data_IF_634207535199
#
_entry.id   IF_634207535199
#
_cell.length_a   1.000
_cell.length_b   1.000
_cell.length_c   1.000
_cell.angle_alpha   90.00
_cell.angle_beta   90.00
_cell.angle_gamma   90.00
#
_symmetry.space_group_name_H-M   'P 1'
#
loop_
_entity.id
_entity.type
_entity.pdbx_description
1 polymer ?
#
# COMPACT_ATOMS: atom_id res chain seq x y z
N UNK A 1 -8.66 3.43 -20.38
CA UNK A 1 -10.29 4.55 -19.88
C UNK A 1 -10.37 5.51 -20.20
N UNK A 2 -9.94 6.71 -20.37
CA UNK A 2 -10.23 7.91 -20.65
C UNK A 2 -10.56 8.31 -22.15
N UNK A 3 -9.40 7.59 -23.18
CA UNK A 3 -8.88 7.43 -24.46
C UNK A 3 -10.52 6.66 -24.93
N UNK A 4 -10.50 5.68 -24.47
CA UNK A 4 -11.74 4.20 -25.02
C UNK A 4 -13.14 4.71 -24.30
N UNK A 5 -13.29 5.01 -23.82
CA UNK A 5 -14.49 5.50 -22.77
C UNK A 5 -15.40 7.22 -22.85
N UNK A 6 -14.44 8.12 -23.12
CA UNK A 6 -14.58 9.48 -23.29
C UNK A 6 -15.50 9.52 -24.67
N UNK A 7 -14.68 9.10 -26.01
CA UNK A 7 -15.25 9.70 -27.11
C UNK A 7 -16.49 9.11 -27.14
N UNK A 8 -16.57 7.78 -26.68
CA UNK A 8 -18.23 7.29 -26.75
C UNK A 8 -19.10 7.30 -26.41
N UNK A 9 -18.93 8.30 -24.69
CA UNK A 9 -19.88 9.14 -24.01
C UNK A 9 -20.33 10.37 -24.63
N UNK A 10 -19.25 11.07 -24.97
CA UNK A 10 -19.54 12.47 -25.85
C UNK A 10 -19.73 12.38 -26.99
N UNK A 11 -20.27 11.31 -27.53
CA UNK A 11 -20.93 10.93 -29.13
C UNK A 11 -22.30 10.69 -28.68
N UNK A 12 -22.48 10.22 -27.87
CA UNK A 12 -23.72 9.32 -27.40
C UNK A 12 -24.76 10.43 -26.39
N UNK A 13 -24.06 11.41 -26.37
CA UNK A 13 -24.57 12.26 -24.94
C UNK A 13 -25.74 12.76 -25.90
N UNK A 14 -26.76 13.12 -26.78
CA UNK A 14 -28.05 13.05 -27.37
C UNK A 14 -28.91 12.04 -26.99
N UNK A 15 -28.16 10.68 -27.14
CA UNK A 15 -29.22 9.30 -26.72
C UNK A 15 -29.21 9.12 -25.30
N UNK A 16 -28.32 9.53 -24.63
CA UNK A 16 -28.59 9.32 -22.78
C UNK A 16 -28.87 10.28 -22.07
N UNK A 17 -28.89 11.71 -22.63
CA UNK A 17 -28.74 13.20 -21.64
C UNK A 17 -30.33 13.58 -22.04
N UNK A 18 -31.22 12.77 -22.94
CA UNK A 18 -32.73 13.32 -22.95
C UNK A 18 -33.90 12.65 -22.63
N UNK A 19 -33.83 11.21 -22.67
CA UNK A 19 -34.83 9.87 -22.49
C UNK A 19 -33.94 8.80 -21.62
N UNK A 20 -33.84 8.24 -20.23
CA UNK A 20 -33.24 7.42 -19.49
C UNK A 20 -34.09 6.01 -20.29
N UNK A 21 -35.10 5.77 -20.98
CA UNK A 21 -35.85 4.65 -21.54
C UNK A 21 -35.26 4.26 -23.22
N UNK A 22 -35.06 5.19 -23.73
CA UNK A 22 -34.55 5.28 -24.89
C UNK A 22 -32.70 4.99 -25.01
N UNK A 23 -32.30 4.34 -24.53
CA UNK A 23 -31.16 3.93 -24.90
C UNK A 23 -30.19 2.91 -25.71
N UNK A 24 -30.13 3.34 -26.47
CA UNK A 24 -29.93 2.30 -27.76
C UNK A 24 -29.26 1.23 -27.22
N UNK A 25 -29.94 -0.19 -27.19
CA UNK A 25 -28.73 -1.45 -26.68
C UNK A 25 -27.76 -1.82 -27.62
N UNK A 26 -26.97 -1.06 -28.70
CA UNK A 26 -25.97 -0.87 -29.56
C UNK A 26 -25.06 0.16 -28.83
N UNK A 27 -25.59 1.11 -27.90
CA UNK A 27 -24.83 2.03 -27.25
C UNK A 27 -24.32 1.51 -26.18
N UNK A 28 -25.22 1.22 -25.76
CA UNK A 28 -25.01 0.22 -23.93
C UNK A 28 -23.72 -0.68 -23.85
N UNK A 29 -23.99 -1.65 -25.70
CA UNK A 29 -23.32 -3.09 -25.86
C UNK A 29 -21.96 -2.20 -26.13
N UNK A 30 -21.51 -1.34 -26.80
CA UNK A 30 -20.10 -0.89 -27.33
C UNK A 30 -19.51 -0.24 -26.03
N UNK A 31 -20.62 0.73 -25.45
CA UNK A 31 -19.90 1.21 -24.22
C UNK A 31 -19.54 0.20 -23.17
N UNK A 32 -20.31 -0.56 -22.96
CA UNK A 32 -19.40 -1.97 -22.13
C UNK A 32 -18.58 -2.73 -22.62
N UNK A 33 -18.62 -3.10 -23.61
CA UNK A 33 -17.20 -3.44 -24.97
C UNK A 33 -15.77 -2.80 -24.32
N UNK A 34 -16.12 -1.48 -24.56
CA UNK A 34 -14.71 -0.20 -24.96
C UNK A 34 -14.52 -0.38 -23.19
N UNK A 35 -15.54 -0.62 -21.91
CA UNK A 35 -14.83 0.05 -20.46
C UNK A 35 -13.97 -1.84 -20.07
N UNK A 36 -14.68 -2.85 -20.52
CA UNK A 36 -14.35 -4.21 -20.58
C UNK A 36 -12.94 -4.40 -21.56
N UNK A 37 -12.75 -3.90 -22.86
CA UNK A 37 -11.56 -3.61 -23.26
C UNK A 37 -10.30 -2.78 -22.42
N UNK A 38 -11.00 -1.25 -21.43
CA UNK A 38 -9.94 -1.11 -21.15
C UNK A 38 -9.24 -1.78 -20.09
N UNK A 39 -10.04 -1.79 -19.37
CA UNK A 39 -10.29 -2.92 -17.93
C UNK A 39 -9.37 -4.03 -18.43
N UNK A 40 -9.13 -4.57 -19.16
CA UNK A 40 -8.39 -5.80 -19.63
C UNK A 40 -7.02 -5.16 -20.05
N UNK A 41 -7.01 -3.80 -20.58
CA UNK A 41 -5.25 -3.54 -20.91
C UNK A 41 -4.93 -3.17 -19.60
N UNK A 42 -5.37 -2.42 -18.85
CA UNK A 42 -4.73 -2.04 -17.65
C UNK A 42 -4.61 -3.21 -16.70
N UNK A 43 -5.03 -4.18 -16.29
CA UNK A 43 -4.80 -4.79 -15.56
C UNK A 43 -3.98 -6.03 -15.97
N UNK A 44 -3.82 -6.13 -17.42
CA UNK A 44 -2.57 -7.26 -17.81
C UNK A 44 -1.18 -6.47 -18.33
N UNK A 45 -1.27 -5.17 -17.99
CA UNK A 45 -0.29 -4.12 -17.75
C UNK A 45 0.69 -4.05 -16.29
N UNK A 46 -0.69 -4.03 -15.24
CA UNK A 46 -0.21 -3.92 -14.13
C UNK A 46 0.00 -5.01 -13.55
N UNK A 47 -0.22 -6.13 -13.54
CA UNK A 47 -0.52 -7.69 -13.46
C UNK A 47 1.28 -7.86 -14.47
N UNK A 48 1.86 -7.88 -15.42
CA UNK A 48 2.64 -8.29 -15.85
C UNK A 48 3.92 -7.19 -14.84
N UNK A 49 3.81 -6.53 -14.29
CA UNK A 49 4.63 -5.17 -13.31
C UNK A 49 4.82 -6.33 -12.30
N UNK A 50 3.58 -6.19 -11.69
CA UNK A 50 2.77 -5.75 -9.76
C UNK A 50 4.00 -7.33 -8.80
N UNK A 51 4.60 -8.12 -9.56
CA UNK A 51 5.80 -8.95 -9.09
C UNK A 51 7.42 -7.95 -9.29
N UNK A 52 7.37 -7.29 -10.11
CA UNK A 52 8.55 -6.78 -10.14
C UNK A 52 8.79 -6.11 -9.33
N UNK A 53 8.11 -4.98 -9.19
CA UNK A 53 7.43 -3.27 -8.54
C UNK A 53 7.54 -4.11 -6.85
N UNK A 54 6.62 -4.87 -6.55
CA UNK A 54 6.47 -5.71 -4.94
C UNK A 54 7.90 -5.99 -4.45
N UNK A 55 8.87 -7.32 -5.79
CA UNK A 55 10.09 -7.25 -5.26
C UNK A 55 11.10 -5.97 -4.95
N UNK A 56 10.87 -5.26 -6.17
CA UNK A 56 11.85 -4.11 -5.48
C UNK A 56 11.48 -3.31 -4.36
N UNK A 57 10.05 -3.28 -4.10
CA UNK A 57 9.77 -2.78 -2.65
C UNK A 57 10.43 -3.47 -1.54
N UNK A 58 10.49 -4.70 -1.75
CA UNK A 58 11.20 -5.69 -0.68
C UNK A 58 12.11 -5.51 -0.03
N UNK A 59 13.29 -5.45 -1.61
CA UNK A 59 14.63 -5.38 -1.36
C UNK A 59 15.34 -3.98 -1.00
N UNK A 60 14.70 -2.72 -1.15
CA UNK A 60 14.54 -1.43 -0.81
C UNK A 60 14.29 -1.14 0.63
N UNK A 61 13.24 -2.05 0.95
CA UNK A 61 13.08 -2.09 2.73
C UNK A 61 14.18 -2.94 3.41
N UNK A 62 14.28 -3.81 2.88
CA UNK A 62 15.41 -4.80 3.48
C UNK A 62 16.78 -3.95 3.59
N UNK A 63 17.16 -3.45 2.59
CA UNK A 63 18.48 -3.13 2.27
C UNK A 63 18.26 -1.54 3.48
N UNK A 64 17.27 -0.65 3.25
CA UNK A 64 17.38 0.40 4.22
C UNK A 64 17.25 0.05 5.89
N UNK A 65 16.43 -1.07 5.78
CA UNK A 65 15.90 -1.37 7.62
C UNK A 65 17.73 -2.21 8.15
N UNK A 66 18.37 -2.70 7.47
CA UNK A 66 19.74 -3.26 7.32
C UNK A 66 20.29 -2.20 7.98
N UNK A 67 20.66 -1.21 7.13
CA UNK A 67 21.73 -0.51 7.41
C UNK A 67 21.60 0.89 8.91
N UNK A 68 20.19 1.10 9.16
CA UNK A 68 19.66 1.73 10.18
C UNK A 68 19.97 0.91 11.48
N UNK A 69 19.37 -0.42 11.29
CA UNK A 69 20.01 -1.52 12.26
C UNK A 69 21.36 -1.67 12.58
N UNK A 70 21.70 -1.80 11.66
CA UNK A 70 23.71 -1.47 11.36
C UNK A 70 24.35 -0.55 12.45
N UNK A 71 23.57 0.78 11.65
CA UNK A 71 23.71 2.25 12.40
C UNK A 71 23.83 1.92 14.00
N UNK A 72 22.69 1.39 14.19
CA UNK A 72 21.91 1.79 16.00
C UNK A 72 22.95 0.87 16.72
N UNK A 73 22.98 -0.93 16.06
CA UNK A 73 24.07 -1.02 16.90
C UNK A 73 25.96 -0.62 16.98
N UNK A 74 26.19 -0.93 15.76
CA UNK A 74 27.64 0.39 16.04
C UNK A 74 27.11 1.32 16.65
N UNK A 75 26.58 2.35 16.99
CA UNK A 75 26.75 3.33 18.09
C UNK A 75 26.43 2.97 19.13
N UNK A 76 25.60 1.76 19.52
CA UNK A 76 25.91 0.96 21.17
C UNK A 76 26.86 0.60 21.18
N UNK A 77 27.48 -0.48 20.73
CA UNK A 77 28.27 -0.97 20.86
C UNK A 77 30.26 -1.13 20.16
N UNK A 78 30.15 -0.18 19.14
CA UNK A 78 31.27 -0.15 18.04
C UNK A 78 31.62 -1.41 17.45
N UNK A 79 30.93 -2.26 17.51
CA UNK A 79 31.22 -3.28 16.57
C UNK A 79 30.08 -3.32 15.28
N UNK A 80 30.62 -4.20 14.20
CA UNK A 80 30.06 -3.71 12.87
C UNK A 80 29.38 -5.32 12.74
N UNK A 81 28.16 -5.19 12.98
CA UNK A 81 27.23 -6.70 13.02
C UNK A 81 27.00 -7.11 11.07
N UNK A 82 27.65 -6.43 10.16
CA UNK A 82 27.17 -6.61 8.72
C UNK A 82 27.43 -7.90 8.09
N UNK A 83 28.74 -8.85 8.93
CA UNK A 83 28.41 -10.57 8.78
C UNK A 83 27.54 -10.73 9.43
N UNK A 84 26.95 -10.86 10.55
CA UNK A 84 26.02 -11.55 11.18
C UNK A 84 24.96 -11.29 10.47
N UNK A 85 24.44 -9.99 10.10
CA UNK A 85 23.01 -9.69 8.93
C UNK A 85 23.01 -10.35 7.35
N UNK A 86 23.89 -10.75 7.07
CA UNK A 86 24.43 -11.94 6.06
C UNK A 86 24.30 -12.67 6.29
N UNK A 87 24.70 -13.88 7.23
CA UNK A 87 24.11 -14.99 7.78
C UNK A 87 22.66 -15.00 8.26
N UNK A 88 21.90 -14.25 8.31
CA UNK A 88 20.23 -14.30 8.78
C UNK A 88 19.45 -14.34 7.46
N UNK A 89 18.64 -15.67 7.60
CA UNK A 89 17.78 -15.35 6.67
C UNK A 89 16.33 -15.64 7.02
N UNK A 90 15.78 -14.24 6.40
CA UNK A 90 14.79 -13.58 5.99
C UNK A 90 13.36 -14.17 5.07
N UNK A 91 13.80 -15.01 4.71
CA UNK A 91 13.52 -15.60 3.28
C UNK A 91 11.99 -15.74 3.39
N UNK A 92 11.08 -16.14 4.19
CA UNK A 92 10.07 -16.60 4.34
C UNK A 92 9.49 -15.05 5.03
N UNK A 93 9.76 -14.25 5.66
CA UNK A 93 9.38 -12.44 5.81
C UNK A 93 9.27 -11.96 4.60
N UNK A 94 10.66 -12.15 3.82
CA UNK A 94 10.37 -11.29 2.47
C UNK A 94 9.56 -11.85 1.25
N UNK A 95 9.86 -12.68 1.25
CA UNK A 95 8.23 -13.69 0.22
C UNK A 95 6.82 -13.28 0.85
N UNK A 96 6.52 -13.37 2.15
CA UNK A 96 5.16 -13.02 2.23
C UNK A 96 5.31 -12.19 2.15
N UNK A 97 5.90 -10.93 2.53
CA UNK A 97 5.78 -9.61 2.02
C UNK A 97 5.39 -9.16 0.67
N UNK A 98 6.59 -9.93 -0.23
CA UNK A 98 5.83 -9.71 -1.74
C UNK A 98 4.79 -9.98 -2.31
N UNK A 99 4.24 -11.13 -1.14
CA UNK A 99 3.12 -11.97 -1.77
C UNK A 99 1.95 -11.16 -1.31
N UNK A 100 2.12 -10.48 -0.35
CA UNK A 100 1.03 -9.50 -0.29
C UNK A 100 0.88 -8.17 -1.06
N UNK A 101 1.99 -7.62 -1.09
CA UNK A 101 2.07 -6.57 -1.93
C UNK A 101 1.76 -6.63 -3.49
N UNK A 102 2.17 -8.02 -3.89
CA UNK A 102 1.44 -8.42 -5.38
C UNK A 102 -0.08 -8.59 -5.30
N UNK A 103 -0.60 -9.15 -4.08
CA UNK A 103 -2.05 -9.30 -4.13
C UNK A 103 -2.65 -7.47 -4.06
N UNK A 104 -1.93 -6.83 -3.26
CA UNK A 104 -2.11 -5.11 -3.32
C UNK A 104 -2.10 -4.06 -4.44
N UNK A 105 -1.07 -4.38 -4.77
CA UNK A 105 -0.51 -3.71 -6.50
C UNK A 105 -1.89 -4.26 -7.59
N UNK A 106 -2.11 -5.25 -7.28
CA UNK A 106 -3.31 -6.09 -8.55
C UNK A 106 -4.66 -5.32 -8.16
N UNK A 107 -5.31 -5.30 -6.62
CA UNK A 107 -6.49 -4.76 -5.98
C UNK A 107 -6.54 -3.26 -6.56
N UNK A 108 -5.49 -2.74 -7.06
CA UNK A 108 -5.48 -1.11 -7.37
C UNK A 108 -6.62 -0.94 -8.59
N UNK A 109 -5.90 -1.20 -9.65
CA UNK A 109 -6.88 -1.14 -11.05
C UNK A 109 -8.11 -1.64 -11.02
N UNK A 110 -8.27 -3.13 -10.33
CA UNK A 110 -9.42 -4.32 -10.34
C UNK A 110 -10.48 -2.69 -9.82
N UNK A 111 -10.07 -2.53 -8.28
CA UNK A 111 -10.88 -1.87 -7.58
C UNK A 111 -11.51 -0.58 -8.68
N UNK A 112 -10.85 -0.01 -9.01
CA UNK A 112 -10.61 1.33 -10.03
C UNK A 112 -12.04 1.46 -10.71
N UNK A 113 -11.66 -0.13 -11.50
CA UNK A 113 -12.31 0.06 -12.86
C UNK A 113 -13.59 -0.27 -12.73
N UNK A 114 -13.96 -1.46 -11.79
CA UNK A 114 -15.03 -2.42 -11.27
C UNK A 114 -16.28 -0.47 -10.64
N UNK A 115 -15.62 0.48 -9.79
CA UNK A 115 -16.10 1.77 -9.34
C UNK A 115 -16.42 2.52 -10.46
N UNK A 116 -15.69 2.74 -11.76
CA UNK A 116 -15.92 3.50 -12.40
C UNK A 116 -16.70 3.09 -13.77
N UNK A 117 -16.97 1.56 -13.60
CA UNK A 117 -17.62 0.79 -14.43
C UNK A 117 -19.15 1.18 -14.21
N UNK A 118 -19.34 0.83 -12.61
CA UNK A 118 -20.33 0.99 -12.19
C UNK A 118 -21.31 2.63 -11.78
N UNK A 119 -20.32 3.74 -11.68
CA UNK A 119 -20.66 4.72 -11.56
C UNK A 119 -20.92 5.39 -13.07
N UNK A 120 -20.34 5.40 -14.23
CA UNK A 120 -20.73 5.60 -15.55
C UNK A 120 -21.98 5.06 -16.34
N UNK A 121 -22.16 3.54 -15.46
CA UNK A 121 -23.39 2.88 -15.86
C UNK A 121 -24.77 3.64 -15.41
N UNK A 122 -24.75 3.87 -13.99
CA UNK A 122 -25.44 4.58 -12.50
C UNK A 122 -25.93 5.78 -13.41
N UNK A 123 -25.26 6.72 -14.33
CA UNK A 123 -25.15 8.03 -14.43
C UNK A 123 -26.03 7.90 -15.39
N UNK A 124 -25.26 7.38 -16.56
CA UNK A 124 -26.16 6.80 -17.70
C UNK A 124 -27.87 6.46 -17.93
N UNK A 125 -28.32 5.66 -16.86
CA UNK A 125 -29.56 5.39 -16.33
C UNK A 125 -30.16 6.17 -15.71
N UNK A 126 -29.44 7.49 -14.97
CA UNK A 126 -29.89 8.62 -14.61
C UNK A 126 -29.77 9.86 -16.22
N UNK A 127 -29.95 9.80 -16.99
CA UNK A 127 -29.75 10.98 -18.07
C UNK A 127 -28.78 11.94 -18.03
N UNK A 128 -27.58 11.66 -17.15
CA UNK A 128 -26.48 12.42 -16.69
C UNK A 128 -25.78 12.82 -17.45
N UNK A 129 -25.53 14.67 -17.68
CA UNK A 129 -24.84 14.79 -18.86
C UNK A 129 -23.61 14.58 -19.18
N UNK A 130 -22.69 14.18 -19.79
CA UNK A 130 -21.27 13.93 -20.13
C UNK A 130 -20.31 14.76 -19.41
N UNK A 131 -20.43 15.93 -18.84
CA UNK A 131 -19.53 16.47 -17.87
C UNK A 131 -19.99 16.29 -16.54
N UNK A 132 -20.73 15.58 -16.01
CA UNK A 132 -21.06 15.09 -14.64
C UNK A 132 -20.41 13.52 -14.59
N UNK A 133 -20.69 12.65 -15.71
CA UNK A 133 -20.04 11.74 -15.68
C UNK A 133 -18.26 11.87 -15.61
N UNK A 134 -17.69 12.44 -16.69
CA UNK A 134 -16.10 13.17 -16.88
C UNK A 134 -16.12 13.57 -15.01
N UNK A 135 -16.21 13.99 -14.48
CA UNK A 135 -16.37 14.40 -13.12
C UNK A 135 -16.37 13.29 -11.97
N UNK A 136 -17.24 12.61 -12.42
CA UNK A 136 -17.72 11.35 -11.72
C UNK A 136 -16.28 10.23 -11.78
N UNK A 137 -15.55 9.81 -13.08
CA UNK A 137 -14.41 9.18 -13.76
C UNK A 137 -13.46 9.87 -12.67
N UNK A 138 -13.08 11.18 -12.68
CA UNK A 138 -11.91 11.88 -11.97
C UNK A 138 -12.16 12.04 -10.84
N UNK A 139 -13.40 12.09 -9.52
CA UNK A 139 -13.41 11.92 -8.39
C UNK A 139 -13.13 9.98 -8.36
N UNK A 140 -13.35 8.96 -8.95
CA UNK A 140 -12.80 7.90 -8.79
C UNK A 140 -11.02 7.65 -9.05
N UNK A 141 -10.62 8.90 -9.93
CA UNK A 141 -9.66 8.43 -10.19
C UNK A 141 -8.52 8.89 -8.85
N UNK A 142 -8.63 10.09 -8.53
CA UNK A 142 -7.98 10.68 -7.34
C UNK A 142 -8.43 9.80 -6.18
N UNK A 143 -9.45 9.24 -5.49
CA UNK A 143 -9.86 8.44 -4.83
C UNK A 143 -8.53 7.15 -4.67
N UNK A 144 -8.76 6.35 -5.91
CA UNK A 144 -7.65 5.53 -6.36
C UNK A 144 -6.39 5.99 -6.07
N UNK A 145 -5.87 6.99 -6.30
CA UNK A 145 -4.50 7.51 -6.37
C UNK A 145 -4.55 7.99 -5.10
N UNK A 146 -5.56 8.11 -4.07
CA UNK A 146 -5.50 8.79 -2.79
C UNK A 146 -4.61 7.02 -1.91
N UNK A 147 -5.40 6.36 -2.30
CA UNK A 147 -5.57 4.68 -1.60
C UNK A 147 -4.27 3.84 -2.35
N UNK A 148 -3.54 4.16 -3.38
CA UNK A 148 -2.84 3.67 -3.60
C UNK A 148 -1.36 4.31 -3.10
N UNK A 149 -1.23 5.86 -2.37
CA UNK A 149 -0.24 6.27 -1.84
C UNK A 149 -0.64 5.90 -0.19
N UNK A 150 -1.56 5.82 0.12
CA UNK A 150 -1.90 5.07 1.35
C UNK A 150 -1.00 3.76 1.51
N UNK A 151 -1.73 2.77 0.44
CA UNK A 151 -0.83 1.17 0.84
C UNK A 151 0.33 0.88 0.45
N UNK A 152 1.40 2.16 -0.70
CA UNK A 152 2.36 1.96 -0.50
C UNK A 152 2.98 2.68 1.32
N UNK A 153 2.70 3.42 1.74
CA UNK A 153 3.51 4.09 2.82
C UNK A 153 2.79 2.77 4.17
N UNK A 154 1.74 2.52 4.12
CA UNK A 154 1.53 1.37 4.78
C UNK A 154 2.45 0.32 5.10
N UNK A 155 2.60 -0.57 3.69
CA UNK A 155 3.35 -1.58 3.58
C UNK A 155 4.63 -1.22 3.32
N UNK A 156 5.15 -0.38 3.03
CA UNK A 156 6.61 0.28 3.82
C UNK A 156 6.71 0.06 4.54
N UNK A 157 5.96 1.04 5.89
CA UNK A 157 6.35 0.97 7.65
C UNK A 157 6.06 -0.64 8.13
N UNK A 158 4.97 -1.46 7.68
CA UNK A 158 4.73 -2.85 8.16
C UNK A 158 5.94 -3.68 7.71
N UNK A 159 6.71 -3.13 6.54
CA UNK A 159 8.17 -3.97 5.92
C UNK A 159 8.64 -3.89 6.75
N UNK A 160 9.29 -2.50 7.20
CA UNK A 160 10.39 -2.26 7.71
C UNK A 160 10.22 -2.62 9.05
N UNK A 161 8.84 -2.72 9.83
CA UNK A 161 8.75 -3.49 10.99
C UNK A 161 9.10 -4.98 11.03
N UNK A 162 7.98 -5.34 10.00
CA UNK A 162 8.72 -7.01 10.38
C UNK A 162 10.03 -7.75 10.13
N UNK A 163 10.95 -6.58 8.98
CA UNK A 163 12.45 -6.83 9.17
C UNK A 163 13.01 -6.68 9.98
N UNK A 164 12.67 -4.93 10.71
CA UNK A 164 13.29 -4.89 11.90
C UNK A 164 13.05 -6.19 13.05
N UNK A 165 12.17 -6.71 13.79
CA UNK A 165 11.46 -8.09 14.73
C UNK A 165 12.26 -8.95 14.42
N UNK A 166 12.25 -9.21 13.05
CA UNK A 166 12.73 -10.73 12.45
C UNK A 166 14.55 -10.48 12.68
N UNK A 167 15.49 -9.37 12.37
CA UNK A 167 16.76 -9.48 12.79
C UNK A 167 17.02 -9.03 13.50
N UNK A 168 16.18 -8.28 15.24
CA UNK A 168 16.32 -8.21 16.59
C UNK A 168 16.45 -9.20 16.91
N UNK A 169 15.50 -9.99 17.02
CA UNK A 169 15.63 -11.43 17.57
C UNK A 169 16.04 -12.34 17.56
N UNK A 170 16.35 -12.13 16.01
CA UNK A 170 17.69 -13.41 15.15
C UNK A 170 19.38 -13.14 15.91
N UNK A 171 18.93 -11.45 16.71
CA UNK A 171 20.69 -11.09 16.88
C UNK A 171 20.33 -11.17 18.60
N UNK A 172 19.30 -12.00 18.90
CA UNK A 172 19.13 -11.85 20.28
C UNK A 172 18.47 -10.58 21.11
N UNK A 173 18.15 -9.91 20.66
CA UNK A 173 17.51 -8.60 21.08
C UNK A 173 16.73 -8.69 21.15
N UNK A 174 16.02 -9.10 22.67
CA UNK A 174 15.08 -9.27 23.58
C UNK A 174 13.73 -8.03 23.29
N UNK A 175 14.56 -6.80 23.69
CA UNK A 175 13.89 -5.61 24.36
C UNK A 175 13.93 -4.30 23.02
N UNK A 176 12.96 -3.66 22.86
CA UNK A 176 13.28 -2.01 22.52
C UNK A 176 12.33 -1.35 22.55
N UNK A 177 12.95 0.04 22.33
CA UNK A 177 12.33 1.36 23.20
C UNK A 177 11.64 1.88 21.62
N UNK A 178 10.26 1.99 22.50
CA UNK A 178 9.17 2.44 20.74
C UNK A 178 9.87 3.97 20.76
N UNK A 179 10.09 4.46 19.49
CA UNK A 179 10.15 5.52 19.09
C UNK A 179 8.91 6.37 18.49
N UNK A 180 8.44 7.13 18.35
CA UNK A 180 6.82 7.68 17.71
C UNK A 180 7.95 8.72 16.87
N UNK A 181 7.15 9.13 15.95
CA UNK A 181 7.63 10.29 14.46
C UNK A 181 7.43 11.80 15.47
N UNK A 182 6.61 11.40 16.86
CA UNK A 182 6.61 13.34 17.03
C UNK A 182 5.82 14.04 16.44
N UNK A 183 5.01 13.38 15.43
CA UNK A 183 3.90 15.36 14.79
C UNK A 183 2.39 14.43 14.73
N UNK A 184 1.75 15.39 14.16
CA UNK A 184 0.37 15.88 14.68
C UNK A 184 -0.21 14.41 14.28
N UNK A 185 -0.43 13.84 13.28
CA UNK A 185 -0.89 12.38 12.60
C UNK A 185 -0.11 11.07 13.83
N UNK A 186 0.69 11.40 14.67
CA UNK A 186 0.72 10.00 15.58
C UNK A 186 -0.62 9.64 15.94
N UNK A 187 -0.93 8.65 16.64
CA UNK A 187 -2.04 8.32 17.69
C UNK A 187 -1.54 8.73 18.66
N UNK A 188 -2.84 9.08 19.81
CA UNK A 188 -2.56 9.40 20.78
C UNK A 188 -1.61 8.08 21.93
N UNK A 189 -2.39 7.13 21.50
CA UNK A 189 -1.91 5.46 22.10
C UNK A 189 -0.61 5.25 21.46
N UNK A 190 0.28 6.01 20.40
CA UNK A 190 1.39 5.41 20.25
C UNK A 190 2.20 6.73 20.38
N UNK A 191 2.11 8.25 20.58
CA UNK A 191 2.68 8.87 21.55
C UNK A 191 2.49 8.48 23.10
N UNK A 192 2.10 8.13 23.68
CA UNK A 192 1.98 7.37 24.99
C UNK A 192 2.97 6.39 24.99
N UNK A 193 3.31 5.57 24.18
CA UNK A 193 4.40 4.20 24.10
C UNK A 193 5.60 5.03 23.57
N UNK A 194 5.74 6.25 23.48
CA UNK A 194 7.08 6.49 23.26
C UNK A 194 8.00 6.92 24.14
N UNK A 195 9.31 6.52 23.84
CA UNK A 195 10.14 6.56 24.50
C UNK A 195 10.37 5.38 25.62
N UNK A 196 8.96 4.22 25.81
CA UNK A 196 8.82 2.84 26.61
C UNK A 196 9.73 2.11 25.89
N UNK A 197 10.09 1.23 26.81
CA UNK A 197 10.79 -0.17 26.58
C UNK A 197 9.48 -1.35 26.63
N UNK A 198 9.79 -1.89 25.34
CA UNK A 198 8.90 -3.10 25.67
C UNK A 198 9.72 -4.47 25.00
N UNK A 199 9.22 -5.81 25.10
CA UNK A 199 9.91 -6.94 24.27
C UNK A 199 9.02 -7.42 22.98
N UNK A 200 9.93 -7.60 22.44
CA UNK A 200 9.19 -8.69 21.32
C UNK A 200 8.31 -9.81 21.47
N UNK A 201 8.34 -10.52 22.36
CA UNK A 201 7.98 -11.42 22.89
C UNK A 201 6.42 -10.92 23.50
N UNK A 202 6.46 -9.82 24.09
CA UNK A 202 5.11 -8.91 25.00
C UNK A 202 5.06 -7.40 24.73
N UNK A 203 4.41 -7.51 23.71
CA UNK A 203 4.08 -6.35 22.88
C UNK A 203 3.01 -5.67 23.86
N UNK A 204 2.95 -4.33 23.73
CA UNK A 204 1.83 -3.40 24.42
C UNK A 204 0.58 -3.71 23.50
N UNK A 205 -0.74 -3.32 23.90
CA UNK A 205 -1.74 -3.46 23.58
C UNK A 205 -2.14 -2.90 22.05
N UNK A 206 -1.07 -2.13 21.69
CA UNK A 206 -1.31 -1.53 20.16
C UNK A 206 -0.50 -2.44 19.52
N UNK A 207 -0.08 -3.41 19.90
CA UNK A 207 1.26 -3.92 19.11
C UNK A 207 2.44 -3.71 19.02
N UNK A 208 3.35 -4.50 17.89
CA UNK A 208 4.51 -3.33 17.82
C UNK A 208 4.87 -2.20 16.74
N UNK A 209 5.50 -1.14 17.07
CA UNK A 209 5.77 -0.21 15.90
C UNK A 209 5.66 -0.48 14.35
N UNK A 210 4.53 -0.02 13.48
CA UNK A 210 4.42 -0.23 12.45
C UNK A 210 3.17 -1.22 11.96
N UNK A 211 2.79 -1.87 13.19
CA UNK A 211 1.51 -2.96 12.48
C UNK A 211 0.30 -1.91 12.39
N UNK A 212 0.02 -1.03 12.76
CA UNK A 212 -1.48 -0.20 12.67
C UNK A 212 -1.08 0.60 11.54
N UNK A 213 -2.13 0.79 11.11
CA UNK A 213 -2.26 1.51 9.06
C UNK A 213 -1.57 2.65 9.38
N UNK A 214 -0.76 2.72 8.27
CA UNK A 214 0.02 4.31 8.71
C UNK A 214 0.52 4.72 9.35
N UNK A 215 1.19 4.01 10.22
CA UNK A 215 2.18 4.13 11.47
C UNK A 215 3.32 4.44 11.00
N UNK A 216 4.24 4.97 11.17
CA UNK A 216 5.43 5.59 10.95
C UNK A 216 6.44 5.48 12.68
N UNK A 217 6.03 5.06 13.22
CA UNK A 217 6.80 4.42 14.29
C UNK A 217 7.55 3.28 14.72
N UNK A 218 9.14 3.47 14.90
CA UNK A 218 9.60 2.45 14.87
C UNK A 218 10.33 1.75 16.15
N UNK A 219 10.95 0.72 16.10
CA UNK A 219 11.71 -0.06 17.03
C UNK A 219 13.26 -0.18 17.65
N UNK A 220 13.59 0.94 18.49
CA UNK A 220 15.26 1.03 18.70
C UNK A 220 15.30 0.04 19.45
N UNK A 221 16.86 -0.78 18.92
CA UNK A 221 16.93 -1.93 19.89
C UNK A 221 17.69 -1.76 21.42
N UNK A 222 17.19 -2.20 22.24
CA UNK A 222 18.15 -2.08 23.78
C UNK A 222 18.98 -3.31 24.15
N UNK A 223 20.24 -2.73 23.98
CA UNK A 223 20.79 -4.17 23.95
C UNK A 223 21.59 -3.56 25.64
N UNK A 224 21.02 -5.05 26.19
CA UNK A 224 21.81 -5.13 27.81
C UNK A 224 23.47 -5.83 27.57
N UNK A 225 24.16 -5.10 27.78
CA UNK A 225 25.64 -5.75 27.86
C UNK A 225 25.79 -6.28 29.46
N UNK A 226 25.09 -5.93 30.16
CA UNK A 226 25.18 -5.96 31.51
C UNK A 226 25.16 -7.57 31.97
N UNK A 227 24.30 -8.27 31.51
CA UNK A 227 24.30 -9.77 31.52
C UNK A 227 25.37 -10.95 31.66
N UNK A 228 26.35 -10.43 32.70
CA UNK A 228 27.78 -11.37 33.07
C UNK A 228 27.48 -11.44 33.93
#
# INVERSE_FOLDING_TARGET
>A
MRADVLPLLKRGEPEYSYVADDMSEAFTRALDAALQGASRRVIERTHARARMLARRMVEQCDESTTESLRASVNAALGVDIQAALQMQSLGGVLEAAQQANVALIKSIPQQYLDRVSTQVLTALQQGRRYGAIVEAIQKETDVTERRAKLIARDQTSKLNSAITEARQTALGIEEYEWVSSNDERVRESHAENDGKVFRWDSPPETGHPGHDVNCRCSARPIINLDNE
#
